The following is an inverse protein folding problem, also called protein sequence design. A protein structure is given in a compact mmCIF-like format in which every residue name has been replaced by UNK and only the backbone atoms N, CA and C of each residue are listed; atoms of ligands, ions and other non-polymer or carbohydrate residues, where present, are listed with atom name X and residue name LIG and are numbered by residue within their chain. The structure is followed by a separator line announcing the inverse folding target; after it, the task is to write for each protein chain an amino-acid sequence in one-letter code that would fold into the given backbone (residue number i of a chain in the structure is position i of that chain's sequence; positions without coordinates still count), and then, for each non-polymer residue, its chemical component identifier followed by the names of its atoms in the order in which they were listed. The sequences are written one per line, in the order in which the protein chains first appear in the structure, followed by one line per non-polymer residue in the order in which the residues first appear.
data_IF_743126627165
#
_entry.id   IF_743126627165
#
_cell.length_a   1.000
_cell.length_b   1.000
_cell.length_c   1.000
_cell.angle_alpha   90.00
_cell.angle_beta   90.00
_cell.angle_gamma   90.00
#
_symmetry.space_group_name_H-M   'P 1'
#
loop_
_entity.id
_entity.type
_entity.pdbx_description
1 polymer ?
#
# COMPACT_ATOMS: atom_id res chain seq x y z
N UNK A 1 4.73 10.60 0.69
CA UNK A 1 5.01 9.06 0.06
C UNK A 1 4.31 9.42 -1.44
N UNK A 2 2.52 9.43 -1.60
CA UNK A 2 1.85 9.26 -2.81
C UNK A 2 0.96 10.59 -2.07
N UNK A 3 0.91 11.95 -2.78
CA UNK A 3 0.00 12.66 -2.24
C UNK A 3 -0.24 13.08 -3.75
N UNK A 4 -1.04 13.08 -4.56
CA UNK A 4 -1.59 13.67 -5.54
C UNK A 4 -0.77 13.00 -6.68
N UNK A 5 0.25 13.06 -6.55
CA UNK A 5 1.97 12.43 -7.07
C UNK A 5 2.54 12.08 -6.11
N UNK A 6 3.35 10.96 -7.27
CA UNK A 6 4.67 10.58 -6.36
C UNK A 6 5.66 11.52 -6.18
N UNK A 7 6.15 11.18 -4.77
CA UNK A 7 7.45 11.82 -4.23
C UNK A 7 8.59 11.50 -4.54
N UNK A 8 9.54 12.45 -4.80
CA UNK A 8 10.75 11.58 -5.20
C UNK A 8 11.11 10.63 -4.51
N UNK A 9 12.05 9.65 -5.65
CA UNK A 9 12.71 8.51 -5.22
C UNK A 9 11.78 7.86 -5.10
N UNK A 10 10.59 7.77 -5.50
CA UNK A 10 8.93 6.65 -5.57
C UNK A 10 8.59 5.91 -6.45
N UNK A 11 8.36 5.13 -6.64
CA UNK A 11 7.80 4.37 -7.79
C UNK A 11 6.54 3.53 -7.33
N UNK A 12 5.70 3.46 -8.11
CA UNK A 12 4.60 2.00 -8.10
C UNK A 12 5.73 0.84 -8.83
N UNK A 13 5.34 -0.63 -8.67
CA UNK A 13 5.83 -1.73 -9.24
C UNK A 13 4.78 -2.33 -9.41
N UNK A 14 4.83 -3.30 -10.61
CA UNK A 14 3.25 -4.25 -10.43
C UNK A 14 4.44 -5.56 -10.90
N UNK A 15 3.88 -6.32 -10.00
CA UNK A 15 4.73 -8.13 -10.35
C UNK A 15 3.30 -8.90 -10.61
N UNK A 16 3.58 -10.26 -11.66
CA UNK A 16 2.98 -10.89 -11.89
C UNK A 16 3.73 -12.03 -11.25
N UNK A 17 3.01 -13.09 -11.75
CA UNK A 17 3.80 -14.74 -11.34
C UNK A 17 5.55 -15.21 -12.65
N UNK A 18 4.99 -14.66 -13.46
CA UNK A 18 4.99 -15.38 -15.05
C UNK A 18 6.26 -14.02 -15.38
N UNK A 19 6.48 -12.90 -15.03
CA UNK A 19 7.22 -12.04 -15.93
C UNK A 19 7.96 -10.89 -15.06
N UNK A 20 8.59 -10.18 -15.11
CA UNK A 20 9.69 -9.56 -14.38
C UNK A 20 8.90 -8.10 -14.23
N UNK A 21 9.18 -7.77 -12.92
CA UNK A 21 8.12 -6.81 -12.32
C UNK A 21 8.57 -5.09 -13.14
N UNK A 22 7.30 -4.48 -13.31
CA UNK A 22 7.02 -3.50 -14.37
C UNK A 22 7.50 -2.21 -13.29
N UNK A 23 7.86 -1.49 -13.57
CA UNK A 23 7.93 -0.19 -12.92
C UNK A 23 7.47 0.85 -13.62
N UNK A 24 6.43 1.66 -13.00
CA UNK A 24 5.89 3.20 -13.06
C UNK A 24 5.45 3.84 -12.17
N UNK A 25 5.94 5.26 -13.25
CA UNK A 25 5.45 6.93 -12.70
C UNK A 25 4.53 7.09 -13.40
N UNK A 26 3.74 6.62 -14.10
CA UNK A 26 2.59 7.31 -14.47
C UNK A 26 1.18 7.33 -14.04
N UNK A 27 -0.02 7.53 -14.41
CA UNK A 27 -1.02 7.39 -14.20
C UNK A 27 -1.68 5.99 -14.75
N UNK A 28 -1.59 5.06 -15.37
CA UNK A 28 -1.73 3.84 -15.67
C UNK A 28 -0.23 3.17 -15.65
N UNK A 29 -0.76 1.71 -15.63
CA UNK A 29 0.39 0.54 -16.08
C UNK A 29 -0.60 -0.86 -15.93
N UNK A 30 0.35 -1.46 -16.60
CA UNK A 30 0.12 -3.38 -15.92
C UNK A 30 1.40 -3.89 -15.86
N UNK A 31 1.21 -5.01 -15.17
CA UNK A 31 1.75 -6.18 -15.18
C UNK A 31 2.83 -6.47 -16.20
N UNK A 32 3.83 -7.28 -16.05
CA UNK A 32 4.50 -7.43 -17.56
C UNK A 32 3.81 -8.88 -18.34
N UNK A 33 2.61 -9.53 -17.70
CA UNK A 33 1.88 -10.23 -18.23
C UNK A 33 0.67 -9.26 -18.56
N UNK A 34 0.54 -8.10 -18.90
CA UNK A 34 -0.31 -7.34 -19.28
C UNK A 34 -1.73 -7.77 -18.80
N UNK A 35 -2.27 -8.40 -18.15
CA UNK A 35 -3.56 -9.12 -17.65
C UNK A 35 -3.27 -8.92 -15.76
N UNK A 36 -2.83 -9.45 -15.54
CA UNK A 36 -2.88 -10.09 -13.82
C UNK A 36 -2.87 -9.12 -12.58
N UNK A 37 -1.90 -8.16 -12.84
CA UNK A 37 -2.48 -6.59 -12.70
C UNK A 37 -2.50 -5.52 -13.40
N UNK A 38 -3.47 -4.68 -13.14
CA UNK A 38 -3.65 -3.07 -13.74
C UNK A 38 -3.66 -2.14 -13.07
N UNK A 39 -3.21 -0.96 -13.15
CA UNK A 39 -3.17 0.43 -12.38
C UNK A 39 -4.00 1.68 -13.66
N UNK A 40 -4.39 2.21 -12.58
CA UNK A 40 -5.15 3.47 -13.50
C UNK A 40 -5.70 4.31 -12.36
N UNK A 41 -5.64 5.48 -13.02
CA UNK A 41 -5.67 6.72 -12.33
C UNK A 41 -7.38 6.96 -11.88
N UNK A 42 -7.77 7.09 -10.88
CA UNK A 42 -9.16 7.83 -10.37
C UNK A 42 -9.10 8.98 -9.78
N UNK A 43 -9.85 9.53 -9.31
CA UNK A 43 -10.46 10.74 -8.86
C UNK A 43 -10.41 10.47 -7.68
N UNK A 44 -10.31 11.24 -6.82
CA UNK A 44 -10.88 11.67 -5.40
C UNK A 44 -11.44 13.30 -4.88
N UNK A 45 -10.41 14.09 -4.79
CA UNK A 45 -10.75 15.35 -4.67
C UNK A 45 -10.47 15.85 -5.40
N UNK A 46 -9.17 15.95 -6.64
CA UNK A 46 -8.67 16.23 -7.47
C UNK A 46 -9.06 15.46 -9.12
N UNK A 47 -8.33 15.58 -9.91
CA UNK A 47 -8.12 14.73 -11.58
C UNK A 47 -6.91 13.95 -10.84
N UNK A 48 -6.95 12.60 -11.20
CA UNK A 48 -6.00 11.46 -11.06
C UNK A 48 -4.73 11.85 -9.48
N UNK A 49 -5.77 12.19 -8.50
CA UNK A 49 -4.66 12.22 -7.29
C UNK A 49 -4.67 10.64 -6.52
N UNK A 50 -5.82 9.87 -7.50
CA UNK A 50 -5.53 7.96 -7.06
C UNK A 50 -5.16 7.23 -7.83
N UNK A 51 -4.88 6.23 -7.26
CA UNK A 51 -4.86 5.06 -8.35
C UNK A 51 -5.30 3.71 -7.93
N UNK A 52 -6.14 3.65 -8.50
CA UNK A 52 -6.82 2.18 -8.98
C UNK A 52 -6.29 1.15 -9.14
N UNK A 53 -6.20 -0.32 -8.23
CA UNK A 53 -5.18 -0.97 -8.52
C UNK A 53 -6.74 -2.36 -8.85
N UNK A 54 -6.36 -3.35 -9.78
CA UNK A 54 -7.21 -4.13 -9.93
C UNK A 54 -6.46 -5.63 -10.29
N UNK A 55 -6.58 -6.54 -9.57
CA UNK A 55 -5.93 -8.08 -9.52
C UNK A 55 -7.07 -9.29 -10.19
N UNK A 56 -6.70 -9.24 -11.12
CA UNK A 56 -6.97 -10.87 -11.76
C UNK A 56 -6.53 -12.25 -11.63
N UNK A 57 -5.33 -12.37 -11.15
CA UNK A 57 -4.31 -13.24 -10.95
C UNK A 57 -3.83 -12.81 -9.91
N UNK A 58 -3.06 -13.92 -9.22
CA UNK A 58 -1.75 -13.88 -8.40
C UNK A 58 -0.78 -12.52 -8.77
N UNK A 59 -0.55 -11.29 -8.04
CA UNK A 59 0.15 -10.55 -7.94
C UNK A 59 0.51 -9.68 -7.02
N UNK A 60 1.42 -8.70 -6.95
CA UNK A 60 1.54 -7.79 -6.16
C UNK A 60 1.58 -6.18 -6.64
N UNK A 61 1.36 -5.38 -5.64
CA UNK A 61 1.46 -4.03 -6.08
C UNK A 61 2.29 -3.09 -4.72
N UNK A 62 3.73 -2.41 -5.05
CA UNK A 62 3.94 -1.81 -4.13
C UNK A 62 4.51 -0.41 -4.71
N UNK A 63 4.37 0.39 -3.56
CA UNK A 63 4.45 1.39 -3.72
C UNK A 63 6.31 1.71 -2.87
N UNK A 64 7.14 1.47 -3.91
CA UNK A 64 8.47 1.19 -3.21
C UNK A 64 9.66 2.57 -4.15
N UNK A 65 10.72 2.29 -3.00
CA UNK A 65 12.36 3.30 -3.26
C UNK A 65 12.76 2.96 -4.11
N UNK A 66 13.03 3.85 -5.03
CA UNK A 66 14.23 3.61 -6.46
C UNK A 66 15.58 3.16 -5.76
N UNK A 67 15.56 3.59 -4.27
CA UNK A 67 16.91 3.20 -3.45
C UNK A 67 16.41 2.99 -2.54
N UNK A 68 16.79 1.94 -1.91
CA UNK A 68 16.28 1.79 -0.05
C UNK A 68 16.23 3.03 0.68
N UNK A 69 15.75 3.04 2.03
CA UNK A 69 15.76 4.32 2.18
C UNK A 69 15.58 3.49 4.16
N UNK A 70 16.81 4.20 4.85
CA UNK A 70 16.25 4.02 6.39
C UNK A 70 15.24 4.70 7.11
N UNK A 71 14.07 4.41 7.25
CA UNK A 71 13.42 4.91 8.52
C UNK A 71 14.71 5.73 9.73
N UNK A 72 13.78 7.41 10.05
CA UNK A 72 14.50 8.01 11.03
C UNK A 72 13.60 7.29 12.74
N UNK A 73 14.48 6.97 13.39
CA UNK A 73 13.95 6.60 14.58
C UNK A 73 12.68 7.09 15.62
N UNK A 74 12.63 8.29 15.12
CA UNK A 74 11.14 9.06 15.06
C UNK A 74 9.88 8.28 14.86
N UNK A 75 10.08 7.67 13.95
CA UNK A 75 9.09 6.81 13.09
C UNK A 75 9.01 5.71 14.18
N UNK A 76 9.60 5.11 15.30
CA UNK A 76 9.66 4.46 16.14
C UNK A 76 7.47 4.11 16.60
N UNK A 77 6.83 5.12 17.04
CA UNK A 77 5.82 4.70 17.19
C UNK A 77 4.87 5.75 16.32
N UNK A 78 5.24 5.91 14.74
CA UNK A 78 4.35 6.50 14.01
C UNK A 78 3.79 5.34 13.29
N UNK A 79 2.72 6.19 12.25
CA UNK A 79 1.96 5.19 11.22
C UNK A 79 1.99 5.23 9.74
N UNK A 80 1.84 4.57 8.92
CA UNK A 80 1.52 5.08 7.77
C UNK A 80 0.00 5.45 7.63
N UNK A 81 -0.25 6.39 7.39
CA UNK A 81 -1.71 7.31 6.66
C UNK A 81 -2.26 7.07 5.10
N UNK A 82 -3.22 6.51 4.88
CA UNK A 82 -3.59 6.61 3.55
C UNK A 82 -5.05 6.39 3.68
N UNK A 83 -5.45 6.84 2.59
CA UNK A 83 -6.87 6.96 2.15
C UNK A 83 -7.00 5.65 1.32
N UNK A 84 -8.33 4.57 1.56
CA UNK A 84 -8.38 3.34 0.61
C UNK A 84 -9.78 3.21 0.61
N UNK A 85 -10.35 2.53 -0.71
CA UNK A 85 -11.56 2.24 -0.93
C UNK A 85 -11.44 0.81 -2.03
N UNK A 86 -12.46 0.08 -1.27
CA UNK A 86 -12.33 -1.49 -1.49
C UNK A 86 -13.54 -1.72 -2.41
N UNK A 87 -13.08 -1.78 -4.02
CA UNK A 87 -14.59 -1.65 -5.20
C UNK A 87 -14.70 -3.21 -4.71
N UNK A 88 -13.89 -4.25 -4.65
CA UNK A 88 -13.86 -5.50 -4.50
C UNK A 88 -13.16 -6.36 -3.64
N UNK A 89 -14.00 -6.55 -2.21
CA UNK A 89 -13.13 -7.51 -1.45
C UNK A 89 -12.50 -8.60 -1.93
N UNK A 90 -10.94 -8.89 -1.36
CA UNK A 90 -10.30 -9.98 -2.07
C UNK A 90 -11.12 -11.28 -1.75
N UNK A 91 -9.99 -12.25 -2.34
CA UNK A 91 -10.56 -13.43 -1.84
C UNK A 91 -9.59 -13.98 -0.30
N UNK A 92 -10.00 -15.12 0.14
CA UNK A 92 -8.67 -15.63 1.13
C UNK A 92 -7.89 -15.34 0.48
N UNK A 93 -5.93 -14.78 1.70
CA UNK A 93 -5.07 -14.74 0.87
C UNK A 93 -4.71 -13.74 0.86
N UNK A 94 -5.37 -12.21 0.64
CA UNK A 94 -5.20 -10.87 0.91
C UNK A 94 -3.67 -10.28 1.47
N UNK A 95 -2.91 -9.61 1.15
CA UNK A 95 -1.71 -8.77 2.52
C UNK A 95 -1.74 -7.59 2.03
N UNK A 96 -2.36 -6.61 2.59
CA UNK A 96 -1.42 -5.22 3.40
C UNK A 96 -0.02 -5.55 3.95
N UNK A 97 1.08 -5.29 3.56
CA UNK A 97 2.31 -5.08 4.06
C UNK A 97 3.02 -3.46 4.03
N UNK A 98 3.60 -3.07 5.33
CA UNK A 98 4.18 -1.94 5.20
C UNK A 98 5.57 -1.88 6.04
N UNK A 99 6.16 -1.33 4.99
CA UNK A 99 7.73 -0.72 5.13
C UNK A 99 8.99 -2.05 5.57
N UNK A 100 8.62 -2.79 3.78
CA UNK A 100 9.23 -3.75 3.62
C UNK A 100 10.32 -3.34 3.59
N UNK A 101 11.58 -4.80 3.29
CA UNK A 101 12.53 -4.87 2.53
C UNK A 101 12.89 -6.79 2.60
N UNK A 102 12.69 -6.93 1.07
CA UNK A 102 12.40 -8.26 0.67
C UNK A 102 11.13 -8.94 1.59
N UNK A 103 11.06 -9.52 2.41
CA UNK A 103 10.29 -10.75 2.82
C UNK A 103 10.12 -10.49 4.31
N UNK A 104 10.94 -8.96 4.60
CA UNK A 104 10.42 -8.58 5.63
C UNK A 104 9.19 -7.18 6.05
N UNK A 105 8.68 -7.23 6.84
CA UNK A 105 7.72 -5.86 6.83
C UNK A 105 7.53 -5.81 7.65
N UNK A 106 7.12 -4.48 8.71
CA UNK A 106 7.50 -3.97 9.43
C UNK A 106 5.82 -3.79 10.14
N UNK A 107 4.99 -4.69 9.41
CA UNK A 107 3.46 -4.43 9.55
C UNK A 107 3.23 -5.32 8.38
N UNK A 108 2.30 -6.78 9.06
CA UNK A 108 1.61 -7.41 8.07
C UNK A 108 0.30 -7.19 8.13
N UNK A 109 -0.69 -7.54 7.71
CA UNK A 109 -2.43 -7.48 8.09
C UNK A 109 -3.20 -8.09 7.03
N UNK A 110 -3.64 -8.71 7.32
CA UNK A 110 -4.63 -9.59 6.37
C UNK A 110 -5.82 -9.17 5.95
N UNK A 111 -6.02 -8.53 4.90
CA UNK A 111 -7.17 -8.20 4.81
C UNK A 111 -8.48 -8.26 5.18
N UNK A 112 -8.73 -9.42 5.65
CA UNK A 112 -9.62 -10.77 6.47
C UNK A 112 -10.23 -9.30 7.62
N UNK A 113 -9.28 -8.94 8.20
CA UNK A 113 -9.17 -8.11 9.42
C UNK A 113 -9.69 -6.75 9.44
N UNK A 114 -10.00 -6.32 8.08
CA UNK A 114 -10.35 -4.72 7.95
C UNK A 114 -11.45 -4.87 6.81
N UNK A 115 -11.57 -5.60 6.27
CA UNK A 115 -12.65 -5.61 4.61
C UNK A 115 -14.03 -5.55 5.17
N UNK A 116 -14.17 -5.41 6.47
CA UNK A 116 -16.11 -5.65 6.90
C UNK A 116 -16.00 -4.01 7.07
N UNK A 117 -15.27 -3.54 7.56
CA UNK A 117 -15.02 -1.62 8.00
C UNK A 117 -15.28 -1.08 6.15
N UNK A 118 -14.62 -1.76 5.58
CA UNK A 118 -14.58 -1.29 4.24
C UNK A 118 -15.62 -1.40 2.82
N UNK A 119 -16.49 -2.46 3.57
CA UNK A 119 -17.39 -3.40 2.47
C UNK A 119 -18.66 -2.11 2.17
N UNK A 120 -19.18 -1.07 2.39
CA UNK A 120 -20.17 0.34 1.90
C UNK A 120 -19.09 0.41 0.86
N UNK A 121 -17.76 0.33 0.21
CA UNK A 121 -17.09 0.70 -0.78
C UNK A 121 -17.21 1.95 -1.27
N UNK A 122 -16.74 3.02 0.03
CA UNK A 122 -16.64 3.98 0.15
C UNK A 122 -15.14 4.35 0.37
N UNK A 123 -14.72 5.43 0.42
CA UNK A 123 -13.22 6.10 0.56
C UNK A 123 -12.92 6.20 2.13
N UNK A 124 -12.25 5.22 3.02
CA UNK A 124 -11.68 5.58 4.20
C UNK A 124 -10.40 5.82 4.66
N UNK A 125 -9.90 6.99 5.17
CA UNK A 125 -8.75 6.66 5.77
C UNK A 125 -8.56 5.96 7.01
N UNK A 126 -7.18 4.97 6.45
CA UNK A 126 -6.59 3.99 7.62
C UNK A 126 -5.60 4.94 7.98
N UNK A 127 -5.16 4.89 9.07
CA UNK A 127 -3.97 4.66 10.12
C UNK A 127 -3.27 3.47 10.51
N UNK A 128 -2.01 3.03 10.16
CA UNK A 128 -1.73 1.41 10.72
C UNK A 128 -0.57 2.29 11.08
N UNK A 129 -0.47 1.06 12.29
CA UNK A 129 0.94 1.87 13.26
C UNK A 129 2.40 1.23 12.15
N UNK A 130 3.28 1.54 11.86
CA UNK A 130 4.04 1.03 11.63
C UNK A 130 5.13 -0.10 12.23
N UNK A 131 4.99 -0.59 12.99
CA UNK A 131 5.77 -1.31 14.30
C UNK A 131 4.83 -2.09 15.10
N UNK A 132 4.26 -2.78 14.72
CA UNK A 132 3.57 -3.73 15.72
C UNK A 132 4.67 -5.02 16.28
N UNK A 133 5.55 -5.45 16.26
CA UNK A 133 6.44 -6.18 17.05
C UNK A 133 7.10 -4.88 18.44
N UNK A 134 7.23 -3.69 18.37
CA UNK A 134 7.54 -3.19 18.95
C UNK A 134 9.69 -3.25 18.98
N UNK A 135 9.94 -3.78 17.41
CA UNK A 135 11.56 -3.65 17.21
C UNK A 135 12.01 -2.39 17.29
N UNK A 136 12.92 -1.66 17.71
CA UNK A 136 13.52 -0.73 17.07
C UNK A 136 13.82 -0.68 15.59
N UNK A 137 13.44 0.53 14.80
CA UNK A 137 13.42 0.95 13.33
C UNK A 137 14.67 1.42 13.48
N UNK A 138 15.11 1.42 13.95
CA UNK A 138 16.80 2.16 13.91
C UNK A 138 17.95 1.85 12.69
N UNK A 139 17.69 1.91 11.79
CA UNK A 139 18.73 1.58 10.76
C UNK A 139 18.31 0.41 9.52
N UNK A 140 16.90 0.48 9.72
CA UNK A 140 15.73 -0.78 9.23
C UNK A 140 16.29 -0.17 7.60
N UNK A 141 16.62 -0.30 6.79
CA UNK A 141 16.35 -0.33 5.55
C UNK A 141 15.13 -0.56 4.69
N UNK A 142 14.48 0.05 3.95
CA UNK A 142 13.29 -0.28 3.72
C UNK A 142 13.21 -0.10 2.02
N UNK A 143 12.99 -1.10 1.52
CA UNK A 143 12.72 -1.03 -0.50
C UNK A 143 11.08 -0.45 -0.82
N UNK A 144 10.41 -1.04 0.41
CA UNK A 144 9.12 -1.16 -0.25
C UNK A 144 7.75 -0.11 0.91
N UNK A 145 7.35 1.01 0.58
CA UNK A 145 6.51 1.51 1.44
C UNK A 145 5.20 1.17 2.23
N UNK A 146 5.11 0.18 0.63
CA UNK A 146 3.47 -0.10 0.81
C UNK A 146 3.62 -1.55 -0.58
N UNK A 147 3.14 -2.25 0.47
CA UNK A 147 3.56 -4.00 -0.91
C UNK A 147 1.95 -4.35 -0.17
N UNK A 148 0.93 -4.44 -1.74
CA UNK A 148 -0.41 -5.45 -1.26
C UNK A 148 -0.31 -6.38 -2.31
N UNK A 149 -0.70 -7.70 -1.79
CA UNK A 149 -0.69 -9.01 -2.44
C UNK A 149 -1.91 -9.66 -2.61
N UNK A 150 -2.08 -10.11 -3.80
CA UNK A 150 -3.77 -10.64 -4.04
C UNK A 150 -3.50 -11.74 -5.21
N UNK A 151 -4.71 -12.14 -5.55
CA UNK A 151 -4.72 -13.13 -6.86
C UNK A 151 -6.09 -12.24 -7.19
N UNK A 152 -7.70 -11.87 -6.35
CA UNK A 152 -8.50 -11.24 -7.11
C UNK A 152 -9.00 -10.07 -6.09
N UNK A 153 -9.04 -8.88 -6.40
CA UNK A 153 -9.05 -7.56 -5.50
C UNK A 153 -9.02 -6.73 -6.54
N UNK A 154 -10.36 -5.61 -6.25
CA UNK A 154 -9.93 -4.80 -6.69
C UNK A 154 -10.23 -3.31 -5.32
N UNK A 155 -9.17 -2.43 -5.59
CA UNK A 155 -9.50 -1.50 -5.06
C UNK A 155 -8.67 0.01 -5.18
N UNK A 156 -8.57 1.26 -4.74
CA UNK A 156 -7.94 2.24 -5.06
C UNK A 156 -7.37 3.02 -3.27
N UNK A 157 -6.29 3.48 -3.68
CA UNK A 157 -5.20 4.03 -2.87
C UNK A 157 -4.73 5.92 -2.70
N UNK A 158 -5.36 6.62 -2.28
CA UNK A 158 -4.15 7.92 -1.99
C UNK A 158 -3.86 8.58 -1.04
N UNK A 159 -3.81 9.56 -1.08
CA UNK A 159 -2.67 10.29 0.07
C UNK A 159 -2.06 9.62 1.15
N UNK A 160 -1.15 8.83 0.56
CA UNK A 160 0.02 8.15 1.12
C UNK A 160 0.79 8.77 1.88
N UNK A 161 0.96 8.85 3.21
CA UNK A 161 2.05 9.47 4.24
C UNK A 161 2.78 8.52 5.17
N UNK A 162 3.48 9.25 6.02
CA UNK A 162 3.86 9.24 7.19
C UNK A 162 3.79 10.05 8.22
N UNK A 163 2.87 9.65 9.05
CA UNK A 163 2.33 10.69 10.27
C UNK A 163 2.89 9.96 11.67
N UNK A 164 3.34 10.75 12.46
CA UNK A 164 3.59 10.67 13.98
C UNK A 164 2.59 10.62 14.59
N UNK A 165 1.31 10.90 14.52
CA UNK A 165 -0.04 11.07 14.64
C UNK A 165 -1.15 10.91 13.66
N UNK A 166 -1.80 10.10 14.00
CA UNK A 166 -3.03 9.62 12.91
C UNK A 166 -3.97 11.11 13.15
N UNK A 167 -4.54 11.00 11.75
CA UNK A 167 -5.75 12.31 11.79
C UNK A 167 -6.72 11.66 12.72
N UNK A 168 -7.59 12.52 13.80
CA UNK A 168 -8.83 11.98 14.03
C UNK A 168 -10.23 11.26 13.73
N UNK A 169 -9.76 12.12 12.18
CA UNK A 169 -11.02 10.92 11.73
C UNK A 169 -10.45 10.05 11.09
N UNK A 170 -9.10 9.10 10.99
CA UNK A 170 -8.52 8.04 10.79
C UNK A 170 -9.16 6.81 11.29
N UNK A 171 -9.13 5.48 10.16
CA UNK A 171 -9.86 4.18 11.24
C UNK A 171 -8.66 3.64 11.59
N UNK A 172 -7.83 3.35 12.78
CA UNK A 172 -6.90 2.83 13.15
C UNK A 172 -6.74 1.29 13.20
N UNK A 173 -5.57 1.12 12.37
CA UNK A 173 -6.04 -0.84 12.33
C UNK A 173 -4.92 -1.23 13.74
N UNK A 174 -5.32 -1.84 14.08
CA UNK A 174 -4.86 -2.38 15.15
C UNK A 174 -3.93 -3.49 14.74
N UNK A 175 -2.20 -3.55 15.39
CA UNK A 175 -1.12 -4.69 15.19
C UNK A 175 -2.41 -6.14 15.64
N UNK A 176 -2.24 -6.91 14.53
CA UNK A 176 -2.24 -8.34 14.66
C UNK A 176 -2.06 -8.75 15.82
N UNK A 177 -2.99 -9.88 17.05
CA UNK A 177 -2.15 -10.09 17.82
C UNK A 177 -1.96 -11.59 17.47
#
# INVERSE_FOLDING_TARGET
LFVRSLAKNLTWQLADATTAKVTSTGSSATSGDKQSLVMQSVNLSYQEDARQFNWRAQGAVSLSYLKPESLDSKFNTAYLELKMRIDKAPALGSKLQIMCNKDNCLTELDFTSFEKLMADKNWHTLAIPLNCAGNKLAEQQTSDAIRITSNSLSLAVADIALTLKPDNDSLSLSCPN
#
